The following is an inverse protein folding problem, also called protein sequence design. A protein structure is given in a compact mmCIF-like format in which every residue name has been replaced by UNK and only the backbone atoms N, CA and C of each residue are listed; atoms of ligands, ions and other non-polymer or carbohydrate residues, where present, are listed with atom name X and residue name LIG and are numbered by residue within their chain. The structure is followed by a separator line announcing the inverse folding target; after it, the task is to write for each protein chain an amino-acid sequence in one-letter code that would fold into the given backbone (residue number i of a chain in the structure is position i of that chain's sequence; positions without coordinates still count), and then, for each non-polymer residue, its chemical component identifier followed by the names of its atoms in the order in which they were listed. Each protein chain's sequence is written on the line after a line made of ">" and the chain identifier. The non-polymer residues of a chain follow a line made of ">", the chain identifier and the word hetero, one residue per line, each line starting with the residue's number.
data_IF_993896224648
#
_entry.id   IF_993896224648
#
_cell.length_a   1.000
_cell.length_b   1.000
_cell.length_c   1.000
_cell.angle_alpha   90.00
_cell.angle_beta   90.00
_cell.angle_gamma   90.00
#
_symmetry.space_group_name_H-M   'P 1'
#
loop_
_entity.id
_entity.type
_entity.pdbx_description
1 polymer ?
#
# COMPACT_ATOMS: atom_id res chain seq x y z
N UNK A 1 -15.30 -0.46 -1.04
CA UNK A 1 -14.53 -0.41 -2.30
C UNK A 1 -14.92 0.82 -3.06
N UNK A 2 -15.73 2.01 -2.52
CA UNK A 2 -15.28 3.48 -3.20
C UNK A 2 -13.86 3.87 -3.34
N UNK A 3 -13.18 3.62 -1.97
CA UNK A 3 -11.81 4.49 -1.53
C UNK A 3 -11.08 3.41 -2.59
N UNK A 4 -10.87 2.31 -2.92
CA UNK A 4 -9.57 1.95 -4.03
C UNK A 4 -10.16 2.17 -5.40
N UNK A 5 -11.11 2.32 -5.87
CA UNK A 5 -11.46 2.69 -7.49
C UNK A 5 -11.10 3.80 -7.34
N UNK A 6 -11.37 5.40 -6.31
CA UNK A 6 -10.74 6.46 -6.55
C UNK A 6 -9.60 6.64 -6.69
N UNK A 7 -8.75 5.68 -5.83
CA UNK A 7 -7.09 6.16 -6.02
C UNK A 7 -6.56 5.31 -7.17
N UNK A 8 -7.39 4.12 -7.79
CA UNK A 8 -6.91 3.52 -9.10
C UNK A 8 -7.02 4.96 -9.84
N UNK A 9 -7.94 5.77 -10.36
CA UNK A 9 -8.42 6.79 -10.55
C UNK A 9 -7.46 8.29 -10.83
N UNK A 10 -6.63 7.94 -9.65
CA UNK A 10 -5.24 8.90 -9.79
C UNK A 10 -4.36 8.55 -10.38
N UNK A 11 -4.05 7.37 -11.15
CA UNK A 11 -3.05 6.69 -11.48
C UNK A 11 -2.88 7.12 -12.74
N UNK A 12 -1.98 6.98 -13.43
CA UNK A 12 -1.55 7.28 -14.80
C UNK A 12 -0.82 6.23 -15.34
N UNK A 13 -1.17 5.92 -16.29
CA UNK A 13 -0.36 5.22 -17.33
C UNK A 13 1.19 5.08 -17.22
N UNK A 14 2.38 4.20 -16.85
CA UNK A 14 3.48 4.10 -16.84
C UNK A 14 3.90 4.41 -15.29
N UNK A 15 3.38 4.95 -14.26
CA UNK A 15 3.09 4.82 -12.94
C UNK A 15 3.69 3.06 -11.97
N UNK A 16 4.63 3.58 -11.78
CA UNK A 16 5.64 2.99 -11.11
C UNK A 16 4.98 2.98 -9.59
N UNK A 17 4.69 2.00 -8.78
CA UNK A 17 3.39 1.99 -7.62
C UNK A 17 3.49 1.34 -6.62
N UNK A 18 4.08 1.99 -5.82
CA UNK A 18 3.72 1.07 -4.20
C UNK A 18 2.66 1.13 -3.34
N UNK A 19 2.11 0.08 -3.02
CA UNK A 19 1.24 0.23 -2.62
C UNK A 19 1.08 -0.72 -0.74
N UNK A 20 0.55 -0.13 -0.24
CA UNK A 20 0.55 -0.45 1.74
C UNK A 20 -0.16 -0.97 1.82
N UNK A 21 -0.04 -2.21 2.61
CA UNK A 21 -1.38 -3.37 3.12
C UNK A 21 -2.27 -2.87 3.32
N UNK A 22 -3.82 -2.90 3.08
CA UNK A 22 -4.93 -2.96 3.23
C UNK A 22 -5.86 -2.61 2.14
N UNK A 23 -6.41 -1.16 2.41
CA UNK A 23 -7.31 -0.51 1.66
C UNK A 23 -6.02 -0.62 -0.09
N UNK A 24 -5.27 -0.09 0.20
CA UNK A 24 -4.15 0.17 -1.22
C UNK A 24 -4.22 -1.16 -2.18
N UNK A 25 -3.74 -2.42 -1.35
CA UNK A 25 -3.82 -3.77 -2.02
C UNK A 25 -5.17 -3.66 -2.61
N UNK A 26 -6.20 -4.01 -2.32
CA UNK A 26 -7.14 -3.71 -3.48
C UNK A 26 -7.08 -2.86 -4.59
N UNK A 27 -6.20 -1.85 -4.76
CA UNK A 27 -6.09 -0.89 -5.94
C UNK A 27 -5.49 -2.04 -6.92
N UNK A 28 -4.63 -3.55 -6.24
CA UNK A 28 -4.07 -3.94 -6.92
C UNK A 28 -4.74 -4.98 -8.02
N UNK A 29 -6.17 -5.43 -7.14
CA UNK A 29 -7.38 -6.02 -7.91
C UNK A 29 -7.80 -5.35 -8.97
N UNK A 30 -7.59 -4.19 -9.10
CA UNK A 30 -8.93 -3.37 -9.98
C UNK A 30 -8.06 -3.06 -11.27
N UNK A 31 -6.47 -3.27 -11.33
CA UNK A 31 -5.31 -2.74 -11.70
C UNK A 31 -5.87 -3.40 -13.23
N UNK A 32 -6.32 -3.53 -14.61
CA UNK A 32 -6.29 -4.19 -15.48
C UNK A 32 -4.95 -3.58 -16.26
N UNK A 33 -4.29 -4.61 -17.64
CA UNK A 33 -3.73 -4.29 -18.25
C UNK A 33 -3.48 -3.23 -19.31
N UNK A 34 -4.76 -2.55 -19.54
CA UNK A 34 -4.98 -1.36 -20.10
C UNK A 34 -4.49 -0.13 -19.24
N UNK A 35 -4.44 -0.30 -17.85
CA UNK A 35 -4.40 0.90 -16.77
C UNK A 35 -2.59 1.13 -17.40
N UNK A 36 -1.97 0.12 -17.84
CA UNK A 36 -0.40 0.30 -18.07
C UNK A 36 0.53 0.69 -16.86
N UNK A 37 -0.10 -0.19 -15.41
CA UNK A 37 0.39 0.79 -14.36
C UNK A 37 1.56 -0.49 -14.14
N UNK A 38 2.64 0.03 -13.16
CA UNK A 38 3.72 -1.11 -12.80
C UNK A 38 4.28 -0.83 -10.92
N UNK A 39 3.33 -1.80 -10.72
CA UNK A 39 3.57 -2.27 -9.11
C UNK A 39 5.21 -2.85 -8.81
N UNK A 40 5.62 -1.78 -7.42
CA UNK A 40 6.66 -1.89 -7.28
C UNK A 40 6.37 -2.87 -5.90
N UNK A 41 7.53 -3.81 -5.23
CA UNK A 41 7.46 -4.19 -3.73
C UNK A 41 8.29 -3.80 -3.34
N UNK A 42 9.07 -3.16 -1.71
CA UNK A 42 9.78 -2.88 -1.17
C UNK A 42 11.10 -3.91 -1.09
N UNK A 43 10.57 -5.39 -0.62
CA UNK A 43 11.33 -6.49 -0.56
C UNK A 43 11.83 -7.34 -2.26
N UNK A 44 11.89 -6.11 -2.63
CA UNK A 44 13.06 -6.45 -4.05
C UNK A 44 12.54 -6.80 -5.47
N UNK A 45 11.21 -6.26 -5.93
CA UNK A 45 10.60 -7.21 -6.96
C UNK A 45 9.56 -5.58 -7.73
N UNK A 46 10.12 -5.27 -8.98
CA UNK A 46 9.23 -4.50 -9.77
C UNK A 46 8.18 -5.84 -11.22
N UNK A 47 6.82 -4.91 -11.19
CA UNK A 47 6.31 -5.58 -12.08
C UNK A 47 5.32 -7.00 -11.22
N UNK A 48 5.16 -6.85 -10.03
CA UNK A 48 4.24 -7.65 -9.32
C UNK A 48 2.96 -7.96 -9.50
N UNK A 49 2.33 -9.21 -9.84
CA UNK A 49 1.38 -9.74 -10.95
C UNK A 49 0.26 -10.00 -9.60
N UNK A 50 -0.92 -10.81 -9.84
CA UNK A 50 -1.86 -11.02 -9.01
C UNK A 50 -1.32 -12.19 -8.19
N UNK A 51 -2.60 -12.28 -6.84
CA UNK A 51 -2.24 -13.29 -6.14
C UNK A 51 -2.30 -15.09 -7.12
N UNK A 52 -1.59 -15.94 -6.87
CA UNK A 52 -1.34 -17.52 -7.51
C UNK A 52 -2.62 -18.38 -7.21
N UNK A 53 -3.16 -18.94 -8.04
CA UNK A 53 -4.22 -19.85 -7.94
C UNK A 53 -3.99 -21.14 -6.91
N UNK A 54 -3.16 -21.21 -6.84
CA UNK A 54 -2.33 -21.97 -5.47
C UNK A 54 -1.51 -22.17 -5.27
N UNK A 55 -0.11 -23.03 -4.10
CA UNK A 55 0.21 -22.74 -4.07
C UNK A 55 0.64 -21.84 -2.87
N UNK A 56 1.78 -21.09 -2.16
CA UNK A 56 2.46 -20.44 -0.87
C UNK A 56 3.98 -19.84 -1.11
N UNK A 57 4.15 -19.01 -0.46
CA UNK A 57 5.65 -18.44 -0.48
C UNK A 57 6.52 -19.28 -0.50
N UNK A 58 6.43 -21.21 -0.35
CA UNK A 58 7.70 -21.69 -1.32
C UNK A 58 7.96 -21.89 -2.42
N UNK A 59 6.38 -21.34 -3.00
CA UNK A 59 6.63 -21.54 -4.42
C UNK A 59 6.54 -20.22 -5.36
N UNK A 60 6.86 -19.01 -4.89
CA UNK A 60 5.94 -17.41 -5.30
C UNK A 60 6.59 -16.45 -4.54
N UNK A 61 7.00 -15.92 -4.96
CA UNK A 61 7.30 -14.43 -4.17
C UNK A 61 6.38 -14.50 -3.46
N UNK A 62 6.85 -13.23 -2.91
CA UNK A 62 5.97 -12.25 -1.53
C UNK A 62 5.70 -10.94 -1.64
N UNK A 63 4.99 -10.15 -1.62
CA UNK A 63 4.93 -8.99 -1.43
C UNK A 63 5.14 -8.32 -0.32
N UNK A 64 5.45 -6.82 0.01
CA UNK A 64 5.60 -6.49 1.34
C UNK A 64 4.63 -7.16 2.50
N UNK A 65 3.67 -7.63 2.46
CA UNK A 65 2.53 -8.06 3.43
C UNK A 65 2.89 -9.48 3.66
N UNK A 66 3.43 -10.23 2.96
CA UNK A 66 4.13 -11.69 2.73
C UNK A 66 2.93 -12.77 2.26
N UNK A 67 2.65 -12.08 1.62
CA UNK A 67 1.14 -12.38 0.66
C UNK A 67 2.10 -12.99 -0.83
N UNK A 68 1.79 -14.40 -1.17
CA UNK A 68 2.13 -14.83 -2.34
C UNK A 68 1.58 -14.05 -3.84
N UNK A 69 2.53 -13.31 -4.33
CA UNK A 69 2.26 -12.96 -5.90
C UNK A 69 2.54 -13.63 -6.90
N UNK A 70 2.76 -13.43 -7.78
CA UNK A 70 2.88 -14.04 -9.94
C UNK A 70 4.08 -12.65 -9.72
N UNK A 71 4.59 -12.89 -11.20
CA UNK A 71 5.29 -12.03 -11.96
C UNK A 71 4.89 -11.55 -13.11
N UNK A 72 4.65 -10.57 -13.55
CA UNK A 72 4.58 -10.25 -15.18
C UNK A 72 5.30 -10.43 -16.22
N UNK A 73 4.83 -10.45 -16.96
CA UNK A 73 6.15 -10.74 -18.04
C UNK A 73 6.78 -8.73 -18.01
N UNK A 74 8.01 -9.32 -18.37
CA UNK A 74 9.08 -7.75 -17.98
C UNK A 74 9.15 -7.40 -16.40
N UNK A 75 8.63 -8.90 -15.65
CA UNK A 75 9.74 -8.53 -14.10
C UNK A 75 10.82 -8.66 -13.79
N UNK A 76 11.14 -7.60 -12.83
CA UNK A 76 12.86 -7.61 -12.11
C UNK A 76 12.73 -7.96 -11.04
N UNK A 77 13.99 -8.65 -10.32
CA UNK A 77 13.99 -8.79 -9.02
C UNK A 77 15.55 -7.76 -8.91
N UNK A 78 15.43 -7.30 -7.50
CA UNK A 78 16.75 -6.87 -7.39
C UNK A 78 16.92 -6.70 -5.53
N UNK A 79 17.60 -6.39 -4.98
CA UNK A 79 18.35 -6.82 -3.82
C UNK A 79 17.29 -5.42 -2.76
N UNK A 80 17.46 -5.32 -1.46
CA UNK A 80 16.79 -4.23 -0.50
C UNK A 80 17.41 -2.86 -0.87
N UNK A 81 18.70 -3.07 -1.15
CA UNK A 81 19.60 -1.78 -1.19
C UNK A 81 18.95 -0.99 -2.31
N UNK A 82 18.80 -1.48 -3.16
CA UNK A 82 18.22 -1.23 -4.74
C UNK A 82 16.94 -0.43 -4.61
N UNK A 83 16.42 -1.85 -3.62
CA UNK A 83 14.99 -1.61 -3.88
C UNK A 83 14.56 -0.49 -3.07
N UNK A 84 15.45 0.13 -2.15
CA UNK A 84 15.00 1.76 -0.98
C UNK A 84 16.46 2.11 -2.02
N UNK A 85 16.53 2.25 -2.88
CA UNK A 85 17.22 3.04 -3.95
C UNK A 85 16.35 4.08 -4.74
N UNK A 86 16.13 3.14 -5.01
CA UNK A 86 14.62 3.10 -6.31
C UNK A 86 13.77 4.47 -5.64
N UNK A 87 13.21 4.08 -4.18
CA UNK A 87 11.95 4.46 -3.57
C UNK A 87 13.00 5.94 -3.47
N UNK A 88 13.84 6.37 -2.58
CA UNK A 88 14.47 7.29 -2.19
C UNK A 88 15.23 8.33 -3.37
N UNK A 89 15.40 7.29 -4.12
CA UNK A 89 15.47 8.34 -5.52
C UNK A 89 14.44 8.86 -6.58
N UNK A 90 13.62 8.49 -6.02
CA UNK A 90 12.02 9.15 -6.66
C UNK A 90 11.49 8.37 -8.03
N UNK A 91 12.07 7.05 -8.13
CA UNK A 91 11.62 6.02 -9.09
C UNK A 91 10.61 5.55 -9.24
N UNK A 92 9.89 5.81 -7.93
CA UNK A 92 9.08 4.66 -7.60
C UNK A 92 7.95 6.21 -7.79
N UNK A 93 6.43 6.41 -8.41
CA UNK A 93 6.32 7.86 -8.83
C UNK A 93 5.21 8.19 -8.14
N UNK A 94 4.60 6.87 -7.31
CA UNK A 94 3.24 7.18 -6.74
C UNK A 94 3.00 6.18 -5.61
N UNK A 95 3.06 6.50 -3.84
CA UNK A 95 2.72 5.61 -2.71
C UNK A 95 1.52 5.95 -2.60
N UNK A 96 0.58 4.32 -2.65
CA UNK A 96 -0.42 4.87 -1.65
C UNK A 96 -0.57 3.80 -0.29
N UNK A 97 -0.97 5.10 0.51
CA UNK A 97 -0.62 4.55 2.23
C UNK A 97 -1.96 4.51 3.11
N UNK A 98 -2.01 3.75 3.86
CA UNK A 98 -2.59 3.42 5.04
C UNK A 98 -2.39 5.08 5.81
N UNK A 99 -3.12 5.90 6.43
CA UNK A 99 -2.76 6.53 7.41
C UNK A 99 -3.58 6.51 8.56
N UNK A 100 -3.79 7.12 10.13
CA UNK A 100 -4.64 7.40 11.35
C UNK A 100 -4.86 8.64 11.11
N UNK A 101 -3.78 9.79 11.11
CA UNK A 101 -4.16 11.09 10.70
C UNK A 101 -3.77 11.59 9.64
N UNK A 102 -4.00 12.37 9.18
CA UNK A 102 -3.02 13.47 7.51
C UNK A 102 -3.44 15.08 8.42
N UNK A 103 -2.90 16.06 8.29
CA UNK A 103 -3.11 17.35 8.73
C UNK A 103 -3.44 17.95 7.35
N UNK A 104 -3.35 19.34 7.56
CA UNK A 104 -3.95 20.38 6.51
C UNK A 104 -2.24 20.54 5.46
N UNK A 105 -1.48 20.57 5.98
CA UNK A 105 -0.22 20.62 5.39
C UNK A 105 0.54 19.29 4.82
N UNK A 106 -0.47 18.50 4.89
CA UNK A 106 0.12 17.04 3.88
C UNK A 106 0.91 16.40 5.52
N UNK A 107 1.13 16.06 6.52
CA UNK A 107 1.74 15.01 7.19
C UNK A 107 0.81 14.17 7.21
N UNK A 108 2.11 13.07 7.07
CA UNK A 108 1.54 11.67 7.73
C UNK A 108 1.61 10.80 8.87
N UNK A 109 0.63 10.77 9.87
CA UNK A 109 1.09 9.74 11.07
C UNK A 109 0.12 8.70 10.43
N UNK A 110 1.01 7.36 10.34
CA UNK A 110 0.82 6.03 10.16
C UNK A 110 1.47 4.74 10.83
N UNK A 111 2.54 5.34 11.64
CA UNK A 111 3.51 3.90 12.43
C UNK A 111 3.60 4.02 13.91
N UNK A 112 2.95 5.04 14.92
CA UNK A 112 3.28 4.78 15.92
C UNK A 112 2.18 5.51 16.59
N UNK A 113 1.20 4.71 18.15
CA UNK A 113 0.33 5.28 18.51
C UNK A 113 0.94 5.21 19.71
N UNK A 114 1.19 6.35 20.81
CA UNK A 114 1.74 6.17 22.03
C UNK A 114 1.20 5.28 23.38
N UNK A 115 1.42 4.52 23.69
CA UNK A 115 0.67 3.78 24.78
C UNK A 115 0.01 2.10 23.98
N UNK A 116 -0.34 2.32 23.06
CA UNK A 116 -0.66 1.00 21.84
C UNK A 116 0.38 0.02 21.51
N UNK A 117 0.30 -1.03 21.21
CA UNK A 117 1.06 -1.87 20.28
C UNK A 117 1.11 -2.14 19.00
N UNK A 118 1.61 -1.54 18.24
CA UNK A 118 1.51 -1.18 16.68
C UNK A 118 2.55 -2.38 16.33
N UNK A 119 2.64 -3.20 14.95
CA UNK A 119 3.34 -4.18 14.33
C UNK A 119 4.28 -3.22 13.06
N UNK A 120 4.94 -2.29 13.74
CA UNK A 120 6.29 -1.62 13.19
C UNK A 120 5.27 -0.70 12.15
N UNK A 121 6.76 -0.35 11.42
CA UNK A 121 6.89 0.12 9.70
C UNK A 121 5.71 0.08 8.49
N UNK A 122 5.25 -1.54 8.87
CA UNK A 122 4.86 -2.43 7.82
C UNK A 122 3.38 -2.68 8.31
N UNK A 123 2.75 -1.41 7.99
CA UNK A 123 0.73 -1.69 7.96
C UNK A 123 -0.29 -1.91 9.09
N UNK A 124 -0.50 -0.86 10.07
CA UNK A 124 -1.65 -1.56 11.05
C UNK A 124 -2.93 -1.50 10.19
N UNK A 125 -3.60 -2.64 9.91
CA UNK A 125 -4.85 -3.22 9.71
C UNK A 125 -4.76 -4.51 10.41
N UNK A 126 -3.86 -5.19 10.73
CA UNK A 126 -4.23 -6.35 12.27
C UNK A 126 -5.31 -5.31 13.33
N UNK A 127 -6.13 -5.08 13.15
CA UNK A 127 -7.31 -4.95 14.13
C UNK A 127 -8.49 -5.46 13.93
N UNK A 128 -9.19 -6.30 14.61
CA UNK A 128 -10.47 -7.86 14.20
C UNK A 128 -11.29 -6.42 12.96
N UNK A 129 -11.54 -7.36 12.43
CA UNK A 129 -12.74 -6.88 10.62
C UNK A 129 -14.21 -6.74 11.47
N UNK A 130 -14.52 -6.41 12.40
CA UNK A 130 -15.52 -5.79 12.99
C UNK A 130 -16.55 -4.49 12.68
N UNK A 131 -15.26 -3.64 12.71
CA UNK A 131 -15.65 -2.17 12.36
C UNK A 131 -14.62 -1.28 11.78
N UNK A 132 -14.81 -0.75 10.56
CA UNK A 132 -14.61 0.39 10.32
C UNK A 132 -15.04 0.46 8.21
N UNK A 133 -16.30 0.69 7.99
CA UNK A 133 -15.82 1.35 6.77
C UNK A 133 -15.90 2.96 7.07
N UNK A 134 -14.90 3.48 5.87
CA UNK A 134 -14.76 5.01 5.88
C UNK A 134 -15.95 5.57 6.27
N UNK A 135 -15.87 6.61 7.20
CA UNK A 135 -17.03 7.42 7.57
C UNK A 135 -16.03 8.74 7.66
N UNK A 136 -16.22 10.26 6.84
CA UNK A 136 -15.38 11.34 7.39
C UNK A 136 -16.08 11.77 8.62
N UNK A 137 -17.16 11.37 9.21
CA UNK A 137 -17.47 11.49 10.83
C UNK A 137 -17.90 10.60 10.98
N UNK A 138 -17.07 10.40 12.43
CA UNK A 138 -17.65 9.57 13.14
C UNK A 138 -17.79 9.70 14.98
N UNK A 139 -18.55 10.16 15.12
CA UNK A 139 -19.45 11.63 16.09
C UNK A 139 -18.33 10.97 17.83
N UNK A 140 -17.79 9.57 17.50
CA UNK A 140 -17.71 9.57 18.77
C UNK A 140 -15.76 9.19 18.78
N UNK A 141 -15.26 9.37 17.79
CA UNK A 141 -14.18 9.17 17.42
C UNK A 141 -13.37 10.56 17.12
N UNK A 142 -12.08 11.21 17.62
CA UNK A 142 -11.68 12.45 16.98
C UNK A 142 -11.48 12.47 15.85
N UNK A 143 -11.28 13.80 15.39
CA UNK A 143 -11.37 14.05 13.97
C UNK A 143 -10.11 13.74 13.06
N UNK A 144 -10.15 12.88 11.93
CA UNK A 144 -8.69 12.05 11.35
C UNK A 144 -8.02 13.44 10.66
N UNK A 145 -8.96 14.32 10.44
CA UNK A 145 -7.97 15.63 9.46
C UNK A 145 -7.68 16.74 10.78
N UNK A 146 -7.12 16.93 10.99
CA UNK A 146 -6.36 17.71 12.22
C UNK A 146 -5.24 19.11 11.69
N UNK A 147 -5.62 20.30 12.14
CA UNK A 147 -4.22 21.30 12.11
C UNK A 147 -2.64 20.82 12.05
N UNK A 148 -2.36 19.78 13.10
CA UNK A 148 -1.42 19.06 13.17
C UNK A 148 -1.16 17.88 13.44
N UNK A 149 -0.79 16.98 12.87
CA UNK A 149 -0.44 15.26 13.42
C UNK A 149 -0.05 15.39 14.61
N UNK A 150 -0.46 14.35 15.44
CA UNK A 150 -0.06 13.78 16.81
C UNK A 150 1.01 12.77 17.21
#
# INVERSE_FOLDING_TARGET
>A
MTMARRALQELQRGDVVNLGIGIPTLVADLIMPEHGIILHTENGMLGVGPAPGAGGAMEYPVNAGKIPVTDLPGSSYFDSADSFAMIRGGHVGVAIMGGFQVDIIVDLANWAMPGKLLLGVVAPWIWPASQTTDHHHDPHKPQRSLEDCT
#
